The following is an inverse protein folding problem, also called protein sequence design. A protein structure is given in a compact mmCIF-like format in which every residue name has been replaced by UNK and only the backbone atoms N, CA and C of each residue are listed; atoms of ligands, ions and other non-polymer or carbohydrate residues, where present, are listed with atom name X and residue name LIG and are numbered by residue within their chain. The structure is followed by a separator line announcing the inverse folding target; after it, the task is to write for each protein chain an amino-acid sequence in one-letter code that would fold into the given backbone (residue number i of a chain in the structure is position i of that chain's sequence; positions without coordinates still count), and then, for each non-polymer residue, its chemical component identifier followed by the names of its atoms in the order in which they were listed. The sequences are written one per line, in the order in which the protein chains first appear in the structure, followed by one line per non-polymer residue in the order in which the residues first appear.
data_IF_224127496133
#
_entry.id   IF_224127496133
#
_cell.length_a   1.000
_cell.length_b   1.000
_cell.length_c   1.000
_cell.angle_alpha   90.00
_cell.angle_beta   90.00
_cell.angle_gamma   90.00
#
_symmetry.space_group_name_H-M   'P 1'
#
loop_
_entity.id
_entity.type
_entity.pdbx_description
1 polymer ?
#
# COMPACT_ATOMS: atom_id res chain seq x y z
N UNK A 1 -4.22 -13.01 -14.00
CA UNK A 1 -5.25 -13.82 -13.84
C UNK A 1 -6.50 -14.31 -13.15
N UNK A 2 -5.62 -14.95 -12.32
CA UNK A 2 -6.11 -15.94 -10.83
C UNK A 2 -6.93 -15.21 -10.09
N UNK A 3 -6.47 -13.80 -9.68
CA UNK A 3 -6.53 -12.75 -8.93
C UNK A 3 -7.54 -12.58 -8.70
N UNK A 4 -8.12 -11.88 -10.52
CA UNK A 4 -9.41 -11.90 -10.85
C UNK A 4 -10.22 -12.47 -10.33
N UNK A 5 -10.44 -13.76 -11.19
CA UNK A 5 -10.62 -14.63 -10.59
C UNK A 5 -11.29 -15.16 -9.31
N UNK A 6 -10.63 -15.02 -8.50
CA UNK A 6 -10.50 -15.03 -6.89
C UNK A 6 -11.21 -13.99 -6.59
N UNK A 7 -11.22 -13.07 -7.01
CA UNK A 7 -12.07 -11.74 -6.50
C UNK A 7 -13.64 -11.96 -6.88
N UNK A 8 -13.94 -12.03 -8.31
CA UNK A 8 -15.24 -12.31 -9.29
C UNK A 8 -15.72 -13.74 -8.39
N UNK A 9 -14.93 -14.54 -7.61
CA UNK A 9 -15.97 -15.65 -7.25
C UNK A 9 -16.03 -15.19 -5.27
N UNK A 10 -16.10 -13.82 -5.00
CA UNK A 10 -15.87 -13.55 -3.93
C UNK A 10 -14.73 -14.28 -3.02
N UNK A 11 -14.12 -14.46 -3.70
CA UNK A 11 -12.62 -14.67 -2.52
C UNK A 11 -11.71 -13.16 -1.90
N UNK A 12 -10.34 -13.60 -1.89
CA UNK A 12 -9.47 -12.77 -1.70
C UNK A 12 -8.22 -12.62 -2.45
N UNK A 13 -7.58 -11.72 -2.67
CA UNK A 13 -6.23 -11.44 -3.34
C UNK A 13 -5.29 -12.37 -2.87
N UNK A 14 -5.48 -12.57 -1.39
CA UNK A 14 -4.62 -13.17 -0.63
C UNK A 14 -4.68 -13.87 0.01
N UNK A 15 -4.31 -15.37 0.71
CA UNK A 15 -4.28 -15.60 2.16
C UNK A 15 -3.65 -15.31 3.25
N UNK A 16 -2.51 -15.29 3.50
CA UNK A 16 -1.97 -14.69 4.39
C UNK A 16 -0.86 -13.92 4.02
N UNK A 17 -0.23 -13.70 2.85
CA UNK A 17 0.78 -13.35 2.32
C UNK A 17 0.58 -11.56 2.41
N UNK A 18 -0.30 -11.21 2.76
CA UNK A 18 -0.87 -9.83 1.79
C UNK A 18 -0.50 -9.01 0.46
N UNK A 19 -0.76 -8.12 0.62
CA UNK A 19 -0.78 -7.46 -0.58
C UNK A 19 0.55 -7.31 -1.14
N UNK A 20 1.38 -6.59 -0.19
CA UNK A 20 2.95 -6.02 -0.66
C UNK A 20 2.79 -4.65 -1.73
N UNK A 21 3.88 -5.17 -2.74
CA UNK A 21 3.60 -4.21 -4.28
C UNK A 21 3.23 -4.73 -5.19
N UNK A 22 3.52 -6.34 -5.41
CA UNK A 22 3.12 -7.41 -6.50
C UNK A 22 1.28 -7.42 -6.58
N UNK A 23 0.52 -7.28 -5.39
CA UNK A 23 -0.87 -7.53 -5.55
C UNK A 23 -1.50 -5.98 -5.30
N UNK A 24 -0.53 -5.21 -5.20
CA UNK A 24 -1.39 -3.72 -4.94
C UNK A 24 -2.31 -3.23 -6.36
N UNK A 25 -2.34 -3.75 -7.41
CA UNK A 25 -3.05 -3.06 -8.27
C UNK A 25 -4.67 -3.85 -8.36
N UNK A 26 -4.49 -4.72 -7.17
CA UNK A 26 -5.97 -5.94 -7.05
C UNK A 26 -6.77 -5.31 -5.71
N UNK A 27 -5.78 -3.87 -4.77
CA UNK A 27 -6.41 -3.65 -3.62
C UNK A 27 -7.24 -2.82 -3.64
N UNK A 28 -7.81 -1.82 -4.88
CA UNK A 28 -8.79 -1.17 -4.73
C UNK A 28 -9.98 -2.06 -5.00
N UNK A 29 -9.78 -3.13 -6.21
CA UNK A 29 -10.78 -4.51 -6.20
C UNK A 29 -11.89 -4.80 -5.14
N UNK A 30 -10.46 -5.31 -4.52
CA UNK A 30 -11.05 -6.14 -3.49
C UNK A 30 -11.36 -5.66 -2.00
N UNK A 31 -11.20 -4.51 -1.89
CA UNK A 31 -11.34 -3.42 -0.61
C UNK A 31 -12.84 -2.33 -1.19
N UNK A 32 -13.00 -2.44 -2.11
CA UNK A 32 -13.31 -1.08 -2.83
C UNK A 32 -13.28 0.45 -1.76
N UNK A 33 -14.51 0.99 -1.04
CA UNK A 33 -14.20 2.04 -0.92
C UNK A 33 -13.66 2.43 0.43
N UNK A 34 -13.29 1.15 1.12
CA UNK A 34 -12.58 0.72 2.09
C UNK A 34 -11.27 1.35 2.90
N UNK A 35 -10.72 1.72 1.18
CA UNK A 35 -9.47 2.07 0.70
C UNK A 35 -9.04 2.96 1.37
N UNK A 36 -10.01 4.52 1.42
CA UNK A 36 -10.34 5.67 2.03
C UNK A 36 -10.34 5.78 3.13
N UNK A 37 -11.15 4.37 3.78
CA UNK A 37 -10.87 4.48 5.18
C UNK A 37 -9.06 3.89 6.01
N UNK A 38 -8.92 3.39 5.26
CA UNK A 38 -7.36 2.80 5.25
C UNK A 38 -6.18 3.92 4.98
N UNK A 39 -6.70 5.03 4.25
CA UNK A 39 -5.98 6.20 3.77
C UNK A 39 -6.02 7.27 5.27
N UNK A 40 -7.51 6.99 5.55
CA UNK A 40 -7.73 8.03 6.63
C UNK A 40 -6.79 7.59 7.94
N UNK A 41 -6.29 6.26 8.29
CA UNK A 41 -6.00 5.87 9.35
C UNK A 41 -4.55 6.05 8.51
N UNK A 42 -3.95 5.80 8.04
CA UNK A 42 -2.59 5.52 7.43
C UNK A 42 -2.02 7.33 7.69
N UNK A 43 -2.68 8.28 6.92
CA UNK A 43 -2.40 9.69 7.46
C UNK A 43 -2.62 10.25 8.91
N UNK A 44 -3.49 9.29 9.90
CA UNK A 44 -3.44 10.04 11.33
C UNK A 44 -2.07 9.26 11.92
N UNK A 45 -1.61 8.46 11.15
CA UNK A 45 -0.39 7.48 11.89
C UNK A 45 0.78 7.73 11.33
N UNK A 46 1.14 8.21 9.95
CA UNK A 46 1.82 8.79 9.39
C UNK A 46 2.00 10.10 8.12
N UNK A 47 1.54 10.97 9.09
CA UNK A 47 1.05 11.94 8.29
C UNK A 47 2.80 12.50 7.74
N UNK A 48 3.64 12.47 7.72
CA UNK A 48 5.17 11.94 6.95
C UNK A 48 5.28 11.29 5.89
N UNK A 49 4.42 9.95 5.56
CA UNK A 49 4.64 9.19 5.01
C UNK A 49 6.06 8.05 4.66
N UNK A 50 6.87 8.33 5.70
CA UNK A 50 8.14 7.55 6.02
C UNK A 50 7.28 5.92 6.18
N UNK A 51 6.68 5.13 6.38
CA UNK A 51 6.76 4.10 6.93
C UNK A 51 6.02 3.10 5.26
N UNK A 52 6.97 3.01 4.75
CA UNK A 52 6.69 1.95 3.39
C UNK A 52 5.86 2.49 2.39
N UNK A 53 6.58 3.90 1.71
CA UNK A 53 5.57 4.92 0.79
C UNK A 53 5.59 3.98 -0.41
N UNK A 54 4.30 3.61 -0.99
CA UNK A 54 4.08 3.21 -2.64
C UNK A 54 3.67 1.44 -2.45
N UNK A 55 3.55 1.11 -1.43
CA UNK A 55 2.91 0.05 -0.69
C UNK A 55 1.90 0.23 0.12
N UNK A 56 1.43 -1.71 0.00
CA UNK A 56 0.09 -2.05 0.87
C UNK A 56 -0.95 -0.83 0.50
N UNK A 57 -1.17 -0.02 0.44
CA UNK A 57 -2.58 0.60 -0.33
C UNK A 57 -2.39 1.49 -1.94
N UNK A 58 -3.33 1.44 -2.57
CA UNK A 58 -3.34 1.82 -4.18
C UNK A 58 -3.50 3.45 -3.52
N UNK A 59 -2.84 4.00 -4.97
CA UNK A 59 -2.95 5.23 -5.23
C UNK A 59 -4.41 5.85 -4.97
N UNK A 60 -4.40 7.10 -4.22
CA UNK A 60 -5.75 7.80 -4.08
C UNK A 60 -6.58 7.54 -5.65
N UNK A 61 -7.43 7.81 -5.58
CA UNK A 61 -8.34 7.98 -6.80
C UNK A 61 -7.95 9.59 -7.04
N UNK A 62 -7.63 9.37 -8.43
CA UNK A 62 -7.17 10.52 -9.21
C UNK A 62 -6.01 11.38 -8.79
N UNK A 63 -4.88 11.04 -7.97
CA UNK A 63 -3.40 10.89 -8.09
C UNK A 63 -2.68 9.93 -9.49
N UNK A 64 -1.82 10.72 -9.93
CA UNK A 64 -0.67 10.16 -10.59
C UNK A 64 -0.02 8.40 -10.04
N UNK A 65 -0.08 7.85 -10.68
CA UNK A 65 0.76 6.23 -10.23
C UNK A 65 2.16 6.80 -9.82
N UNK A 66 1.88 7.03 -8.48
CA UNK A 66 3.02 7.42 -7.84
C UNK A 66 4.58 6.69 -8.11
N UNK A 67 5.35 7.04 -8.65
CA UNK A 67 6.54 7.56 -8.93
C UNK A 67 7.41 6.80 -7.78
N UNK A 68 7.49 5.56 -7.72
CA UNK A 68 8.37 5.38 -5.92
C UNK A 68 9.71 6.32 -5.56
N UNK A 69 9.93 7.37 -4.67
CA UNK A 69 10.62 8.02 -4.46
C UNK A 69 11.51 7.11 -4.22
N UNK A 70 13.21 7.72 -4.39
CA UNK A 70 14.04 6.86 -3.38
C UNK A 70 14.11 6.65 -2.40
N UNK A 71 14.39 5.57 -1.68
CA UNK A 71 14.22 4.95 0.12
C UNK A 71 14.78 5.67 0.28
N UNK A 72 14.55 6.87 1.10
CA UNK A 72 15.75 7.91 2.03
C UNK A 72 16.12 6.76 2.93
N UNK A 73 18.23 7.03 2.72
CA UNK A 73 18.96 6.51 3.09
C UNK A 73 18.66 6.41 4.96
N UNK A 74 19.12 5.23 5.49
CA UNK A 74 18.84 5.19 6.69
C UNK A 74 19.58 6.33 7.39
N UNK A 75 19.10 7.04 8.25
CA UNK A 75 19.06 8.21 9.58
C UNK A 75 20.96 7.53 9.95
N UNK A 76 21.78 8.29 9.65
CA UNK A 76 23.14 7.97 10.17
C UNK A 76 22.77 7.94 11.96
N UNK A 77 23.49 6.20 13.04
CA UNK A 77 23.20 6.47 13.91
C UNK A 77 23.82 7.16 14.73
N UNK A 78 23.24 8.21 15.14
CA UNK A 78 24.29 9.52 15.89
C UNK A 78 24.57 8.30 17.14
N UNK A 79 25.91 8.14 17.26
CA UNK A 79 26.88 7.69 18.13
C UNK A 79 27.89 6.67 18.13
N UNK A 80 29.33 7.62 18.15
CA UNK A 80 30.63 7.67 18.42
C UNK A 80 31.34 8.59 18.31
N UNK A 81 31.81 9.18 19.41
CA UNK A 81 32.42 9.72 19.88
C UNK A 81 32.54 8.94 21.43
#
# INVERSE_FOLDING_TARGET
ELVRLSLAAGGTCTGEHGIGLRKLAYARAEHGDAVELMWAIKDALDPAGIMNPGKKLPPRAGAPAATVGPVADPLPLSGSR
#
